data_IF_250440460459
#
_entry.id   IF_250440460459
#
_cell.length_a   1.000
_cell.length_b   1.000
_cell.length_c   1.000
_cell.angle_alpha   90.00
_cell.angle_beta   90.00
_cell.angle_gamma   90.00
#
_symmetry.space_group_name_H-M   'P 1'
#
loop_
_entity.id
_entity.type
_entity.pdbx_description
1 polymer ?
#
# COMPACT_ATOMS: atom_id res chain seq x y z
N UNK A 1 -15.05 10.59 -8.66
CA UNK A 1 -15.02 9.63 -7.79
C UNK A 1 -16.24 9.16 -7.37
N UNK A 2 -17.45 9.33 -7.79
CA UNK A 2 -18.78 8.63 -6.76
C UNK A 2 -19.25 7.11 -7.27
N UNK A 3 -18.36 6.67 -8.49
CA UNK A 3 -19.07 4.83 -8.93
C UNK A 3 -18.11 4.20 -8.67
N UNK A 4 -16.90 4.28 -7.80
CA UNK A 4 -16.21 3.02 -7.56
C UNK A 4 -16.67 1.71 -6.55
N UNK A 5 -16.95 0.70 -6.70
CA UNK A 5 -17.34 -0.31 -5.85
C UNK A 5 -16.37 -0.17 -4.66
N UNK A 6 -17.17 -0.24 -3.31
CA UNK A 6 -16.72 -0.04 -2.11
C UNK A 6 -15.84 -1.29 -1.64
N UNK A 7 -14.51 -1.14 -1.53
CA UNK A 7 -13.31 -2.07 -0.94
C UNK A 7 -13.43 -2.12 0.10
N UNK A 8 -13.67 -3.41 0.97
CA UNK A 8 -13.66 -3.85 2.32
C UNK A 8 -12.46 -3.56 3.11
N UNK A 9 -11.02 -4.36 2.60
CA UNK A 9 -9.48 -4.35 2.49
C UNK A 9 -8.87 -3.41 2.19
N UNK A 10 -7.75 -2.73 2.70
CA UNK A 10 -7.12 -1.73 2.08
C UNK A 10 -5.81 -2.59 0.93
N UNK A 11 -5.41 -3.86 1.11
CA UNK A 11 -5.18 -4.57 0.07
C UNK A 11 -5.71 -5.82 0.08
N UNK A 12 -5.71 -6.36 -1.37
CA UNK A 12 -6.16 -7.98 -1.21
C UNK A 12 -5.12 -8.60 -1.15
N UNK A 13 -5.12 -9.76 -0.69
CA UNK A 13 -3.76 -10.66 -0.46
C UNK A 13 -3.64 -10.94 -2.23
N UNK A 14 -4.08 -11.12 -3.17
CA UNK A 14 -4.02 -11.37 -4.68
C UNK A 14 -3.27 -10.85 -5.16
N UNK A 15 -3.12 -9.33 -4.67
CA UNK A 15 -2.90 -8.28 -5.39
C UNK A 15 -1.31 -7.92 -5.54
N UNK A 16 -0.54 -8.95 -6.60
CA UNK A 16 0.83 -8.97 -6.71
C UNK A 16 1.18 -7.70 -7.40
N UNK A 17 2.11 -6.74 -7.18
CA UNK A 17 2.48 -5.97 -7.89
C UNK A 17 3.83 -6.29 -8.01
N UNK A 18 4.26 -6.22 -9.45
CA UNK A 18 5.81 -6.28 -9.54
C UNK A 18 6.41 -5.48 -10.44
N UNK A 19 7.71 -5.08 -10.89
CA UNK A 19 8.36 -4.32 -12.23
C UNK A 19 7.92 -4.79 -13.39
N UNK A 20 7.65 -5.72 -13.42
CA UNK A 20 6.67 -6.01 -15.03
C UNK A 20 5.19 -5.16 -15.82
N UNK A 21 4.62 -4.46 -14.22
CA UNK A 21 4.05 -3.53 -14.42
C UNK A 21 4.48 -1.82 -14.39
N UNK A 22 5.58 -1.67 -14.53
CA UNK A 22 6.50 -0.29 -14.86
C UNK A 22 5.70 -0.08 -16.26
N UNK A 23 5.81 0.97 -16.55
CA UNK A 23 5.23 1.38 -17.70
C UNK A 23 6.61 1.49 -18.31
N UNK A 24 5.87 1.08 -20.02
CA UNK A 24 7.27 0.72 -20.87
C UNK A 24 7.18 1.96 -21.80
N UNK A 25 6.12 2.61 -22.14
CA UNK A 25 6.19 3.40 -23.23
C UNK A 25 6.36 5.38 -22.47
N UNK A 26 6.72 6.00 -23.07
CA UNK A 26 6.86 7.64 -22.79
C UNK A 26 5.71 8.05 -22.57
N UNK A 27 4.62 7.67 -23.00
CA UNK A 27 2.96 8.90 -22.88
C UNK A 27 2.74 7.67 -21.34
N UNK A 28 3.12 7.07 -20.94
CA UNK A 28 2.53 6.13 -20.07
C UNK A 28 3.15 6.97 -18.77
N UNK A 29 5.21 7.06 -19.03
CA UNK A 29 4.95 7.43 -18.25
C UNK A 29 5.10 9.00 -18.10
N UNK A 30 4.57 10.06 -18.73
CA UNK A 30 4.45 11.32 -18.83
C UNK A 30 3.11 11.21 -18.14
N UNK A 31 1.80 10.32 -18.19
CA UNK A 31 0.79 10.47 -17.53
C UNK A 31 0.58 10.22 -16.20
N UNK A 32 2.05 9.04 -15.44
CA UNK A 32 2.13 8.84 -14.49
C UNK A 32 2.87 9.90 -13.56
N UNK A 33 4.19 10.59 -14.57
CA UNK A 33 4.26 12.08 -14.04
C UNK A 33 3.28 13.07 -13.23
N UNK A 34 2.63 13.07 -14.59
CA UNK A 34 1.37 13.74 -13.72
C UNK A 34 0.66 13.56 -12.76
N UNK A 35 0.57 12.01 -11.93
CA UNK A 35 -0.08 11.82 -10.88
C UNK A 35 1.13 11.84 -9.69
N UNK A 36 0.76 12.60 -8.57
CA UNK A 36 1.41 12.84 -7.57
C UNK A 36 1.83 11.13 -6.84
N UNK A 37 2.11 10.57 -7.22
CA UNK A 37 2.32 9.02 -6.62
C UNK A 37 2.97 8.87 -5.42
N UNK A 38 4.43 9.86 -5.41
CA UNK A 38 5.20 9.77 -4.14
C UNK A 38 4.32 10.45 -3.14
N UNK A 39 4.19 11.50 -3.10
CA UNK A 39 2.97 12.30 -2.42
C UNK A 39 2.33 11.43 -1.85
N UNK A 40 1.25 10.47 -2.33
CA UNK A 40 0.14 10.26 -2.02
C UNK A 40 0.38 8.75 -1.29
N UNK A 41 1.71 8.02 -1.18
CA UNK A 41 2.34 7.19 -0.21
C UNK A 41 2.56 7.80 0.57
N UNK A 42 3.35 8.71 0.65
CA UNK A 42 4.28 9.85 1.85
C UNK A 42 2.91 10.18 2.69
N UNK A 43 1.65 10.68 2.08
CA UNK A 43 0.40 11.10 3.29
C UNK A 43 0.01 9.66 3.67
N UNK A 44 -0.54 8.51 3.19
CA UNK A 44 -0.67 7.60 3.91
C UNK A 44 0.35 6.82 4.67
N UNK A 45 1.92 7.29 4.60
CA UNK A 45 2.44 7.00 5.58
C UNK A 45 2.31 7.54 7.14
N UNK A 46 1.80 9.10 7.09
CA UNK A 46 1.88 9.88 7.92
C UNK A 46 0.50 9.16 8.64
N UNK A 47 -1.17 8.89 7.66
CA UNK A 47 -1.97 8.08 8.51
C UNK A 47 -1.73 7.07 9.23
N UNK A 48 -0.74 5.96 8.86
CA UNK A 48 -0.50 4.83 9.06
C UNK A 48 0.26 4.88 10.60
N UNK A 49 1.46 6.27 10.92
CA UNK A 49 2.09 6.08 11.84
C UNK A 49 1.60 6.60 12.85
N UNK A 50 0.09 7.82 12.70
CA UNK A 50 -0.33 8.75 13.72
C UNK A 50 -1.17 7.83 14.22
N UNK A 51 -2.74 7.14 13.23
CA UNK A 51 -4.14 6.80 13.52
C UNK A 51 -4.31 5.25 12.91
N UNK A 52 -3.58 4.76 12.01
CA UNK A 52 -4.41 3.72 11.07
C UNK A 52 -2.89 2.32 10.92
N UNK A 53 -2.39 2.04 12.14
CA UNK A 53 -1.15 1.00 11.55
C UNK A 53 -2.29 -0.37 10.89
N UNK A 54 -3.09 -0.78 10.90
CA UNK A 54 -3.91 -1.74 10.32
C UNK A 54 -3.52 -1.41 8.81
N UNK A 55 -3.31 -0.51 7.88
CA UNK A 55 -2.77 -0.24 6.57
C UNK A 55 -1.69 -0.45 6.47
N UNK A 56 -0.09 -0.26 7.60
CA UNK A 56 0.96 -0.55 7.07
C UNK A 56 1.46 -1.58 6.10
N UNK A 57 0.69 -2.48 6.06
CA UNK A 57 1.20 -4.17 5.20
C UNK A 57 0.85 -2.99 3.69
N UNK A 58 -0.62 -2.64 3.55
CA UNK A 58 -0.79 -1.72 2.30
C UNK A 58 0.00 -1.28 1.68
N UNK A 59 0.77 -0.28 2.83
CA UNK A 59 1.60 0.48 2.47
C UNK A 59 3.03 0.15 1.83
N UNK A 60 3.45 -0.74 3.40
CA UNK A 60 4.60 -1.47 2.95
C UNK A 60 4.96 -1.87 1.29
N UNK A 61 3.71 -2.76 0.69
CA UNK A 61 3.94 -3.22 -0.80
C UNK A 61 3.68 -1.69 -1.57
N UNK A 62 3.38 -1.00 -1.59
CA UNK A 62 2.96 0.26 -2.01
C UNK A 62 4.29 1.18 -2.24
N UNK A 63 5.28 1.08 -1.25
CA UNK A 63 5.98 2.26 -1.25
C UNK A 63 7.69 1.74 -1.94
N UNK A 64 7.63 0.13 -1.91
CA UNK A 64 8.35 -0.28 -3.22
C UNK A 64 8.74 0.37 -4.24
N UNK A 65 7.84 0.66 -4.59
CA UNK A 65 7.80 1.28 -6.32
C UNK A 65 7.50 2.57 -6.22
N UNK A 66 7.96 3.17 -5.49
CA UNK A 66 8.14 5.23 -5.28
C UNK A 66 8.52 5.99 -6.91
N UNK A 67 9.38 4.88 -7.59
CA UNK A 67 9.79 5.15 -8.27
C UNK A 67 9.60 5.25 -9.44
N UNK A 68 8.65 4.06 -10.43
CA UNK A 68 8.13 3.92 -11.26
C UNK A 68 6.42 3.42 -10.79
N UNK A 69 5.48 4.48 -10.51
CA UNK A 69 4.04 3.77 -10.55
C UNK A 69 3.12 3.50 -12.22
N UNK A 70 3.22 2.72 -12.15
CA UNK A 70 2.26 2.08 -13.55
C UNK A 70 0.86 2.49 -13.10
N UNK A 71 -0.21 1.63 -13.63
CA UNK A 71 -1.28 2.33 -13.58
C UNK A 71 -2.41 1.12 -12.57
N UNK A 72 -1.87 0.25 -12.44
CA UNK A 72 -1.87 -1.23 -11.13
C UNK A 72 -1.60 -0.64 -9.95
N UNK A 73 -0.37 0.20 -9.84
CA UNK A 73 0.02 0.92 -8.53
C UNK A 73 -0.80 1.28 -8.16
N UNK A 74 -1.29 2.76 -8.71
CA UNK A 74 -1.90 3.65 -8.63
C UNK A 74 -3.74 3.03 -8.27
N UNK A 75 -3.96 2.28 -8.93
CA UNK A 75 -5.07 1.11 -8.28
C UNK A 75 -5.20 1.04 -7.43
N UNK A 76 -3.86 0.06 -6.62
CA UNK A 76 -3.47 -0.24 -5.40
C UNK A 76 -3.83 0.93 -4.33
N UNK A 77 -3.51 2.12 -5.03
CA UNK A 77 -3.20 3.66 -3.61
C UNK A 77 -4.88 3.91 -3.63
N UNK A 78 -5.59 4.04 -4.46
CA UNK A 78 -7.00 4.22 -4.73
C UNK A 78 -7.99 3.63 -3.88
N UNK A 79 -7.39 2.06 -4.07
CA UNK A 79 -7.86 1.38 -2.97
C UNK A 79 -7.70 1.51 -1.93
N UNK A 80 -6.37 1.58 -1.37
CA UNK A 80 -5.98 2.35 0.39
C UNK A 80 -6.88 3.73 0.63
N UNK A 81 -6.75 4.25 -0.25
CA UNK A 81 -7.39 5.85 0.06
C UNK A 81 -9.46 5.36 0.14
N UNK A 82 -9.79 4.16 -0.57
CA UNK A 82 -10.82 4.16 -0.32
C UNK A 82 -11.62 3.34 0.80
N UNK A 83 -10.87 2.56 1.53
CA UNK A 83 -10.63 1.86 2.31
C UNK A 83 -10.47 2.93 3.52
N UNK A 84 -9.68 3.75 3.63
CA UNK A 84 -9.78 4.89 4.70
C UNK A 84 -10.97 5.78 4.69
N UNK A 85 -11.63 6.43 3.75
CA UNK A 85 -12.55 7.07 3.22
C UNK A 85 -13.77 6.35 4.40
N UNK A 86 -13.89 5.05 3.60
CA UNK A 86 -15.33 4.20 4.48
C UNK A 86 -14.90 3.78 5.93
N UNK A 87 -13.60 3.88 6.62
CA UNK A 87 -13.73 3.32 8.07
C UNK A 87 -13.27 4.55 8.78
N UNK A 88 -13.38 6.06 7.87
CA UNK A 88 -12.80 7.36 9.15
C UNK A 88 -13.92 7.11 10.31
N UNK A 89 -14.65 6.79 10.34
CA UNK A 89 -15.57 6.04 11.80
C UNK A 89 -14.90 5.26 12.65
N UNK A 90 -14.44 4.59 12.44
CA UNK A 90 -13.95 3.22 12.91
C UNK A 90 -12.44 3.43 13.37
N UNK A 91 -12.46 2.85 14.69
CA UNK A 91 -11.36 2.99 15.68
C UNK A 91 -10.53 1.66 15.75
N UNK A 92 -8.90 1.49 16.28
CA UNK A 92 -8.80 0.21 16.48
C UNK A 92 -8.80 0.64 18.01
N UNK A 93 -9.22 -0.49 19.12
CA UNK A 93 -9.33 -0.51 20.26
C UNK A 93 -7.88 -1.48 20.47
N UNK A 94 -6.64 -1.38 20.71
CA UNK A 94 -6.13 -2.71 21.85
C UNK A 94 -6.90 -2.69 22.74
N UNK A 95 -6.72 -3.92 22.98
CA UNK A 95 -7.41 -4.38 24.33
C UNK A 95 -6.42 -5.63 24.57
N UNK A 96 -6.47 -5.68 26.06
CA UNK A 96 -5.50 -6.64 26.55
C UNK A 96 -4.75 -6.48 28.00
N UNK A 97 -4.81 -7.61 28.95
CA UNK A 97 -4.02 -6.95 30.26
C UNK A 97 -2.69 -6.28 30.03
N UNK A 98 -2.40 -6.12 31.04
CA UNK A 98 -0.59 -5.32 31.00
C UNK A 98 -0.05 -5.26 29.72
N UNK A 99 0.59 -4.15 29.52
CA UNK A 99 1.03 -3.63 27.73
C UNK A 99 2.18 -4.45 27.53
N UNK A 100 2.83 -5.16 27.21
CA UNK A 100 3.72 -6.36 27.16
C UNK A 100 3.94 -6.30 25.72
N UNK A 101 4.85 -5.24 25.48
CA UNK A 101 4.95 -5.37 23.30
C UNK A 101 6.15 -6.56 23.24
N UNK A 102 5.42 -7.63 22.80
CA UNK A 102 6.43 -8.49 21.95
C UNK A 102 6.21 -8.66 20.67
N UNK A 103 7.47 -7.80 20.19
CA UNK A 103 7.43 -7.65 18.88
C UNK A 103 8.26 -9.26 18.02
N UNK A 104 7.17 -9.86 17.39
CA UNK A 104 8.19 -10.86 16.52
C UNK A 104 8.94 -10.20 14.75
N UNK A 105 9.87 -10.46 14.22
CA UNK A 105 9.99 -9.56 12.97
C UNK A 105 10.57 -11.34 12.45
N UNK A 106 9.34 -11.32 11.44
CA UNK A 106 9.89 -12.47 10.37
C UNK A 106 9.88 -12.01 9.03
N UNK A 107 11.27 -11.25 8.72
CA UNK A 107 11.75 -10.61 7.37
C UNK A 107 12.36 -11.78 6.68
N UNK A 108 11.17 -12.12 5.86
CA UNK A 108 12.15 -13.13 4.50
C UNK A 108 11.61 -12.64 3.65
N UNK A 109 12.75 -11.90 2.97
CA UNK A 109 12.99 -12.04 1.90
C UNK A 109 12.93 -12.37 0.83
N UNK A 110 13.19 -14.10 1.07
CA UNK A 110 12.60 -14.81 -0.08
C UNK A 110 11.18 -15.00 -0.57
N UNK A 111 10.13 -14.15 -0.19
CA UNK A 111 9.07 -14.14 -1.06
C UNK A 111 8.90 -13.29 -1.50
N UNK A 112 9.75 -12.26 -1.84
CA UNK A 112 9.62 -10.89 -2.76
C UNK A 112 10.03 -11.80 -4.53
N UNK A 113 8.94 -11.95 -5.25
CA UNK A 113 8.89 -12.61 -6.68
C UNK A 113 10.11 -11.79 -7.35
N UNK A 114 10.32 -10.06 -6.85
CA UNK A 114 11.48 -9.15 -8.07
C UNK A 114 12.64 -9.30 -7.84
N UNK A 115 12.97 -9.66 -6.44
CA UNK A 115 14.35 -9.56 -5.73
C UNK A 115 14.57 -10.56 -4.92
N UNK A 116 14.06 -11.74 -4.77
CA UNK A 116 14.45 -12.97 -4.57
C UNK A 116 15.54 -13.66 -5.16
N UNK A 117 16.53 -13.98 -4.96
CA UNK A 117 17.76 -14.57 -5.96
C UNK A 117 17.74 -16.03 -4.82
N UNK A 118 18.03 -17.17 -5.95
CA UNK A 118 18.40 -18.27 -5.23
C UNK A 118 19.72 -17.88 -4.31
N UNK A 119 20.09 -18.82 -3.76
CA UNK A 119 20.97 -19.16 -3.59
C UNK A 119 21.76 -20.39 -4.31
#
# INVERSE_FOLDING_TARGET
MENSRRGFLPMRHVVKLSKNQFPKNDEELKKIFDIAYASAVNNIQYVVQCTRPDIAFALSVTSKYQACAGEAYWTAVKTILKYLRRTKDMFLIYGGGELILEGYNDASFQFDEDDAKSQ
#
